data_IF_878298137272
#
_entry.id   IF_878298137272
#
_cell.length_a   1.000
_cell.length_b   1.000
_cell.length_c   1.000
_cell.angle_alpha   90.00
_cell.angle_beta   90.00
_cell.angle_gamma   90.00
#
_symmetry.space_group_name_H-M   'P 1'
#
loop_
_entity.id
_entity.type
_entity.pdbx_description
1 polymer ?
#
# COMPACT_ATOMS: atom_id res chain seq x y z
N UNK A 1 -10.24 4.85 -22.45
CA UNK A 1 -9.18 6.52 -21.78
C UNK A 1 -9.35 6.43 -20.49
N UNK A 2 -8.33 6.71 -19.68
CA UNK A 2 -8.17 6.85 -18.22
C UNK A 2 -9.27 7.71 -17.66
N UNK A 3 -9.67 7.49 -16.30
CA UNK A 3 -10.61 8.59 -15.30
C UNK A 3 -10.03 9.32 -14.45
N UNK A 4 -9.39 10.54 -14.93
CA UNK A 4 -8.48 11.11 -14.06
C UNK A 4 -8.79 11.43 -12.44
N UNK A 5 -10.01 11.64 -12.63
CA UNK A 5 -10.64 12.29 -11.32
C UNK A 5 -10.50 10.91 -10.04
N UNK A 6 -11.07 9.32 -10.93
CA UNK A 6 -11.28 8.62 -10.54
C UNK A 6 -9.27 8.07 -9.82
N UNK A 7 -8.46 8.23 -10.50
CA UNK A 7 -7.15 8.11 -10.32
C UNK A 7 -6.91 8.90 -8.75
N UNK A 8 -7.43 10.48 -9.18
CA UNK A 8 -7.02 11.03 -8.17
C UNK A 8 -7.41 10.73 -7.00
N UNK A 9 -8.35 10.27 -6.47
CA UNK A 9 -9.28 10.02 -5.45
C UNK A 9 -8.54 8.25 -5.29
N UNK A 10 -8.15 7.79 -5.89
CA UNK A 10 -7.47 6.22 -5.49
C UNK A 10 -6.30 7.13 -4.58
N UNK A 11 -5.37 8.18 -5.11
CA UNK A 11 -4.69 8.45 -4.73
C UNK A 11 -4.18 9.22 -3.01
N UNK A 12 -5.49 10.33 -3.20
CA UNK A 12 -6.20 10.68 -1.90
C UNK A 12 -6.62 9.73 -0.74
N UNK A 13 -7.11 8.10 -1.19
CA UNK A 13 -7.18 7.41 -0.22
C UNK A 13 -5.99 7.11 -0.02
N UNK A 14 -5.08 6.24 -0.73
CA UNK A 14 -4.21 5.78 -0.21
C UNK A 14 -3.05 6.50 0.59
N UNK A 15 -3.08 7.96 0.05
CA UNK A 15 -2.23 9.26 0.86
C UNK A 15 -2.86 9.46 2.49
N UNK A 16 -4.29 9.08 2.96
CA UNK A 16 -4.59 8.67 3.84
C UNK A 16 -5.06 7.84 4.73
N UNK A 17 -4.60 6.52 4.54
CA UNK A 17 -3.90 5.26 5.20
C UNK A 17 -2.65 5.35 5.22
N UNK A 18 -1.59 6.13 4.38
CA UNK A 18 -0.26 6.21 5.44
C UNK A 18 -0.56 7.48 6.11
N UNK A 19 -1.37 8.83 5.79
CA UNK A 19 -1.24 9.32 7.62
C UNK A 19 -1.98 8.96 8.74
N UNK A 20 -2.66 7.88 8.50
CA UNK A 20 -3.12 7.09 9.56
C UNK A 20 -2.39 6.03 10.36
N UNK A 21 -1.48 5.69 9.14
CA UNK A 21 -0.34 4.52 9.91
C UNK A 21 0.67 5.38 10.58
N UNK A 22 1.13 6.45 9.74
CA UNK A 22 1.81 7.71 10.67
C UNK A 22 1.62 8.17 12.11
N UNK A 23 0.40 8.50 12.12
CA UNK A 23 -0.43 8.72 13.50
C UNK A 23 -0.46 7.47 14.29
N UNK A 24 -1.00 6.61 13.87
CA UNK A 24 -0.47 5.58 14.85
C UNK A 24 0.59 4.83 15.38
N UNK A 25 1.71 5.41 14.49
CA UNK A 25 3.08 4.58 14.91
C UNK A 25 3.68 6.04 15.63
N UNK A 26 3.28 7.38 15.41
CA UNK A 26 4.20 8.30 15.92
C UNK A 26 3.65 9.11 17.00
N UNK A 27 2.20 9.10 17.22
CA UNK A 27 1.39 9.98 17.98
C UNK A 27 0.61 9.53 18.86
N UNK A 28 0.45 8.36 18.68
CA UNK A 28 -0.10 6.84 20.13
C UNK A 28 0.89 6.41 21.05
N UNK A 29 0.09 6.45 21.91
CA UNK A 29 0.84 5.49 22.72
C UNK A 29 0.24 4.43 23.87
N UNK A 30 0.19 3.46 24.28
CA UNK A 30 1.55 2.53 23.53
C UNK A 30 1.28 2.56 21.25
N UNK A 31 1.93 2.59 20.82
CA UNK A 31 2.49 2.45 19.24
C UNK A 31 1.35 1.06 19.13
N UNK A 32 0.47 1.71 18.01
CA UNK A 32 -0.72 0.78 17.45
C UNK A 32 -0.27 0.33 16.06
N UNK A 33 0.80 -0.83 16.12
CA UNK A 33 1.34 -1.20 15.59
C UNK A 33 1.07 -2.31 14.24
N UNK A 34 -0.27 -2.83 15.18
CA UNK A 34 -1.24 -3.79 13.70
C UNK A 34 -1.97 -2.72 13.00
N UNK A 35 -2.20 -1.53 13.71
CA UNK A 35 -3.17 -0.56 12.55
C UNK A 35 -2.17 -0.10 12.05
N UNK A 36 -1.26 0.56 12.22
CA UNK A 36 -0.36 0.82 11.15
C UNK A 36 0.38 -0.19 10.30
N UNK A 37 0.36 -1.21 10.43
CA UNK A 37 0.68 -1.59 9.34
C UNK A 37 0.04 -2.08 8.51
N UNK A 38 -1.51 -2.31 8.76
CA UNK A 38 -2.38 -2.64 8.09
C UNK A 38 -3.31 -1.47 7.15
N UNK A 39 -2.86 -0.21 7.56
CA UNK A 39 -3.26 1.05 6.60
C UNK A 39 -1.63 1.39 5.65
N UNK A 40 -0.68 0.67 6.27
CA UNK A 40 0.63 1.07 5.43
C UNK A 40 0.35 0.12 3.83
N UNK A 41 -0.44 -1.45 4.24
CA UNK A 41 -0.68 -2.46 3.11
C UNK A 41 -1.50 -1.58 2.45
N UNK A 42 -2.84 -0.86 2.81
CA UNK A 42 -4.14 -0.06 2.18
C UNK A 42 -3.78 1.03 1.45
N UNK A 43 -2.39 1.74 2.13
CA UNK A 43 -1.72 2.55 1.03
C UNK A 43 -1.30 2.01 -0.21
N UNK A 44 -0.38 1.11 0.14
CA UNK A 44 -0.11 0.49 -1.28
C UNK A 44 -0.92 -0.09 -2.04
N UNK A 45 -1.74 -1.18 -1.96
CA UNK A 45 -2.77 -1.22 -2.27
C UNK A 45 -3.38 -0.77 -3.25
N UNK A 46 -4.27 0.81 -2.37
CA UNK A 46 -4.91 1.91 -3.48
C UNK A 46 -3.99 2.50 -4.58
N UNK A 47 -2.73 2.95 -4.02
CA UNK A 47 -1.58 3.16 -5.19
C UNK A 47 -1.64 2.38 -6.25
N UNK A 48 -1.45 1.42 -6.08
CA UNK A 48 -1.26 0.37 -7.34
C UNK A 48 -2.65 0.03 -7.90
N UNK A 49 -3.49 -0.21 -7.38
CA UNK A 49 -5.22 -0.25 -8.15
C UNK A 49 -4.98 1.28 -9.02
N UNK A 50 -5.11 2.33 -8.28
CA UNK A 50 -4.60 4.05 -9.14
C UNK A 50 -3.67 3.78 -10.49
N UNK A 51 -2.81 3.07 -10.48
CA UNK A 51 -2.14 2.72 -11.31
C UNK A 51 -2.94 1.87 -12.85
N UNK A 52 -3.65 1.03 -12.22
CA UNK A 52 -3.93 0.13 -13.15
C UNK A 52 -5.35 0.67 -13.94
N UNK A 53 -6.08 1.75 -13.10
CA UNK A 53 -7.29 2.54 -13.67
C UNK A 53 -6.59 3.54 -14.39
N UNK A 54 -5.31 4.23 -14.30
CA UNK A 54 -4.84 5.49 -15.45
C UNK A 54 -4.59 4.55 -15.99
N UNK A 55 -4.32 3.38 -16.63
CA UNK A 55 -3.84 2.26 -17.80
C UNK A 55 -5.02 1.71 -18.16
N UNK A 56 -6.40 2.31 -17.62
CA UNK A 56 -7.49 1.70 -18.00
C UNK A 56 -8.45 0.37 -18.00
N UNK A 57 -7.90 -0.52 -16.89
CA UNK A 57 -7.54 -1.44 -16.10
C UNK A 57 -8.33 -1.31 -14.70
N UNK A 58 -9.75 -2.01 -15.02
CA UNK A 58 -10.08 -2.33 -13.76
C UNK A 58 -9.87 -3.26 -12.87
N UNK A 59 -9.11 -2.50 -11.29
CA UNK A 59 -8.29 -3.39 -10.64
C UNK A 59 -9.33 -4.49 -10.32
N UNK A 60 -8.74 -6.10 -10.13
CA UNK A 60 -9.49 -7.15 -9.28
C UNK A 60 -10.11 -6.74 -7.81
N UNK A 61 -10.93 -7.29 -7.48
CA UNK A 61 -11.09 -6.99 -5.75
C UNK A 61 -10.36 -7.83 -4.91
N UNK A 62 -8.88 -7.91 -5.15
CA UNK A 62 -7.95 -8.59 -4.37
C UNK A 62 -7.10 -7.23 -3.35
N UNK A 63 -6.16 -7.99 -2.37
CA UNK A 63 -5.84 -7.48 -1.51
C UNK A 63 -3.97 -7.54 -1.60
N UNK A 64 -3.76 -9.10 -2.12
CA UNK A 64 -2.62 -9.49 -2.62
C UNK A 64 -1.63 -8.62 -3.48
N UNK A 65 -0.94 -7.95 -2.68
CA UNK A 65 0.16 -7.09 -3.42
C UNK A 65 1.01 -7.33 -4.31
N UNK A 66 1.52 -9.00 -4.06
CA UNK A 66 2.22 -9.30 -5.43
C UNK A 66 1.48 -9.41 -6.63
N UNK A 67 0.58 -9.69 -6.47
CA UNK A 67 -0.31 -10.15 -7.98
C UNK A 67 -1.02 -8.48 -8.43
N UNK A 68 -1.10 -7.75 -7.25
CA UNK A 68 -1.24 -6.40 -8.14
C UNK A 68 -0.17 -5.71 -8.71
N UNK A 69 1.07 -5.79 -8.14
CA UNK A 69 2.12 -5.80 -8.44
C UNK A 69 2.32 -6.33 -9.56
N UNK A 70 2.45 -7.47 -10.11
CA UNK A 70 2.63 -8.30 -11.12
C UNK A 70 1.46 -7.72 -12.76
N UNK A 71 0.38 -7.34 -12.09
CA UNK A 71 -0.24 -6.95 -13.18
C UNK A 71 0.34 -5.29 -13.39
N UNK A 72 0.74 -4.40 -12.58
CA UNK A 72 1.30 -3.43 -12.80
C UNK A 72 2.64 -3.56 -13.74
N UNK A 73 3.18 -4.76 -13.44
CA UNK A 73 4.75 -5.10 -13.91
C UNK A 73 4.30 -5.25 -15.46
N UNK A 74 3.40 -6.37 -15.72
CA UNK A 74 2.62 -6.46 -16.97
C UNK A 74 2.71 -5.72 -17.70
N UNK A 75 2.16 -4.14 -17.53
CA UNK A 75 1.84 -3.09 -18.33
C UNK A 75 3.13 -2.07 -18.45
N UNK A 76 4.10 -1.95 -16.58
CA UNK A 76 5.53 -1.32 -17.23
C UNK A 76 6.67 -2.32 -16.07
N UNK A 77 7.19 -2.67 -17.12
CA UNK A 77 8.37 -3.50 -16.35
C UNK A 77 8.84 -2.90 -15.28
N UNK A 78 9.51 -1.51 -15.30
CA UNK A 78 10.18 -0.95 -14.16
C UNK A 78 9.71 -1.35 -12.29
N UNK A 79 8.32 -1.70 -12.60
CA UNK A 79 7.40 -2.30 -11.05
C UNK A 79 7.94 -3.22 -10.50
N UNK A 80 9.27 -4.17 -10.97
CA UNK A 80 10.08 -5.20 -10.36
C UNK A 80 10.85 -4.16 -9.26
N UNK A 81 10.78 -2.80 -9.51
CA UNK A 81 11.51 -2.26 -8.48
C UNK A 81 11.32 -2.49 -6.86
N UNK A 82 9.69 -1.60 -6.92
CA UNK A 82 8.76 -2.60 -5.48
C UNK A 82 8.64 -3.72 -5.57
N UNK A 83 8.61 -4.55 -5.98
CA UNK A 83 8.27 -5.94 -6.07
C UNK A 83 8.52 -6.70 -4.66
N UNK A 84 9.74 -6.11 -4.23
CA UNK A 84 10.09 -6.70 -2.76
C UNK A 84 8.86 -6.19 -1.57
N UNK A 85 8.69 -4.23 -1.84
CA UNK A 85 7.79 -3.90 -0.55
C UNK A 85 6.65 -4.74 -0.63
N UNK A 86 5.93 -4.56 -1.88
CA UNK A 86 4.80 -5.09 -2.34
C UNK A 86 4.64 -6.69 -1.62
N UNK A 87 5.37 -7.84 -1.52
CA UNK A 87 5.61 -8.85 -1.23
C UNK A 87 5.98 -8.32 0.79
N UNK A 88 6.37 -8.24 1.32
CA UNK A 88 6.93 -7.58 2.44
C UNK A 88 5.00 -6.65 3.05
N UNK A 89 4.54 -6.35 2.12
CA UNK A 89 3.61 -5.52 3.10
C UNK A 89 2.35 -6.10 2.84
N UNK A 90 1.99 -7.26 1.65
CA UNK A 90 0.82 -7.99 2.06
C UNK A 90 1.07 -8.73 3.00
N UNK A 91 1.94 -8.71 3.65
CA UNK A 91 1.72 -9.48 5.14
C UNK A 91 -0.01 -8.83 5.88
N UNK A 92 0.94 -7.66 6.03
CA UNK A 92 0.12 -6.91 7.07
C UNK A 92 -1.84 -6.30 6.44
N UNK A 93 -2.12 -6.90 5.40
CA UNK A 93 -3.93 -6.80 5.26
C UNK A 93 -4.81 -7.48 5.56
N UNK A 94 -4.47 -7.53 7.01
CA UNK A 94 -5.56 -8.37 8.00
C UNK A 94 -5.90 -7.24 8.63
N UNK A 95 -7.19 -6.69 8.81
CA UNK A 95 -7.80 -5.51 9.51
C UNK A 95 -7.86 -5.97 11.36
N UNK A 96 -7.96 -7.45 11.31
CA UNK A 96 -7.97 -7.80 13.00
C UNK A 96 -7.12 -9.23 13.07
N UNK A 97 -6.62 -9.30 14.18
CA UNK A 97 -5.66 -10.23 15.01
C UNK A 97 -6.40 -11.17 15.59
N UNK A 98 -6.26 -12.86 16.19
CA UNK A 98 -6.29 -13.41 16.84
C UNK A 98 -5.49 -13.26 18.29
N UNK A 99 -5.68 -13.02 19.32
CA UNK A 99 -5.01 -12.74 20.44
C UNK A 99 -3.66 -13.79 20.03
N UNK A 100 -3.62 -14.90 20.00
CA UNK A 100 -2.42 -15.55 19.66
C UNK A 100 -1.53 -15.80 18.66
N UNK A 101 -1.77 -14.72 17.76
CA UNK A 101 -1.21 -13.95 16.57
C UNK A 101 0.22 -13.27 16.60
N UNK A 102 1.30 -13.11 15.85
CA UNK A 102 2.16 -12.55 16.23
C UNK A 102 2.14 -10.79 16.01
N UNK A 103 2.36 -10.04 16.61
CA UNK A 103 2.04 -8.27 16.48
C UNK A 103 3.16 -7.85 16.42
N UNK A 104 3.36 -7.26 15.38
CA UNK A 104 4.30 -6.44 14.36
C UNK A 104 5.15 -5.67 15.37
N UNK A 105 6.49 -5.96 15.22
CA UNK A 105 7.41 -5.26 16.25
C UNK A 105 7.33 -3.84 15.75
N UNK A 106 8.05 -2.94 16.62
CA UNK A 106 8.34 -1.09 16.53
C UNK A 106 9.01 -1.55 15.16
N UNK A 107 10.42 -2.32 15.05
CA UNK A 107 11.34 -2.35 13.87
C UNK A 107 10.59 -2.71 12.38
N UNK A 108 9.45 -3.35 12.11
CA UNK A 108 9.00 -4.10 11.36
C UNK A 108 8.13 -2.55 10.84
N UNK A 109 6.70 -1.97 12.00
CA UNK A 109 6.45 -1.14 11.18
C UNK A 109 7.21 0.22 11.34
N UNK A 110 8.20 0.44 11.62
CA UNK A 110 9.30 1.52 11.03
C UNK A 110 9.70 1.33 9.84
N UNK A 111 10.09 0.03 9.49
CA UNK A 111 10.00 -0.67 7.56
C UNK A 111 9.08 -0.16 6.45
N UNK A 112 8.06 -0.88 7.52
CA UNK A 112 6.57 -0.76 6.84
C UNK A 112 6.28 0.54 6.31
N UNK A 113 6.14 1.58 6.74
CA UNK A 113 6.00 3.01 6.70
C UNK A 113 6.82 3.71 5.37
N UNK A 114 7.91 2.84 6.15
CA UNK A 114 9.01 3.74 4.42
C UNK A 114 8.82 3.12 3.61
N UNK A 115 8.57 1.42 3.45
CA UNK A 115 7.83 0.56 1.88
C UNK A 115 6.41 1.45 1.64
N UNK A 116 5.52 1.99 1.79
CA UNK A 116 4.39 2.17 1.81
C UNK A 116 4.71 3.17 1.26
N UNK A 117 5.63 4.04 1.81
CA UNK A 117 6.16 5.75 1.46
C UNK A 117 6.26 5.39 0.04
N UNK A 118 7.47 4.53 -0.42
CA UNK A 118 8.07 4.32 -1.70
C UNK A 118 7.31 3.71 -3.07
N UNK A 119 6.54 2.70 -2.40
CA UNK A 119 5.14 2.24 -3.50
C UNK A 119 4.04 3.50 -3.72
N UNK A 120 4.05 4.56 -3.03
CA UNK A 120 3.07 5.33 -3.17
C UNK A 120 3.63 6.34 -4.26
N UNK A 121 5.28 6.90 -3.61
CA UNK A 121 5.87 7.92 -4.87
C UNK A 121 5.92 7.27 -6.04
N UNK A 122 6.44 5.77 -6.03
CA UNK A 122 6.36 5.11 -7.40
C UNK A 122 5.69 5.17 -8.16
N UNK A 123 4.24 4.19 -7.47
CA UNK A 123 3.21 4.62 -8.43
C UNK A 123 2.92 5.93 -8.62
N UNK A 124 2.92 7.48 -7.66
CA UNK A 124 2.55 8.42 -8.42
C UNK A 124 3.33 9.13 -9.59
N UNK A 125 4.97 8.69 -9.45
CA UNK A 125 5.28 9.03 -10.58
C UNK A 125 5.26 8.28 -11.85
N UNK A 126 4.72 7.02 -12.15
CA UNK A 126 4.22 6.16 -13.49
C UNK A 126 3.33 7.38 -13.76
N UNK A 127 2.28 7.89 -13.33
CA UNK A 127 1.28 8.19 -13.79
C UNK A 127 1.51 10.11 -14.31
N UNK A 128 2.77 10.06 -13.93
CA UNK A 128 2.97 11.91 -14.53
C UNK A 128 3.70 11.67 -16.01
#
# INVERSE_FOLDING_TARGET
>A
MSDHKLVTEWFRYANNDLIVAKHCFNDLYPKQTEIAGYHCQQCAEKALKAFLIFNSMEPPKIHDLRVLCKMCKDINPSFLEIANQCSRLTAYGVATRYPDELVPDINMITLAIIEAQQVYDFCLEKIK
#
